data_IF_099207585314
#
_entry.id   IF_099207585314
#
_cell.length_a   1.000
_cell.length_b   1.000
_cell.length_c   1.000
_cell.angle_alpha   90.00
_cell.angle_beta   90.00
_cell.angle_gamma   90.00
#
_symmetry.space_group_name_H-M   'P 1'
#
loop_
_entity.id
_entity.type
_entity.pdbx_description
1 polymer ?
#
# COMPACT_ATOMS: atom_id res chain seq x y z
N UNK A 1 69.26 27.75 50.39
CA UNK A 1 68.94 27.59 48.91
C UNK A 1 67.96 26.81 49.25
N UNK A 2 66.60 26.69 49.10
CA UNK A 2 65.62 26.00 49.04
C UNK A 2 65.00 25.96 47.98
N UNK A 3 65.22 25.08 47.03
CA UNK A 3 65.35 24.96 45.51
C UNK A 3 63.18 24.39 45.18
N UNK A 4 61.79 25.34 44.85
CA UNK A 4 60.56 24.79 44.93
C UNK A 4 60.93 23.87 43.71
N UNK A 5 60.33 22.62 43.72
CA UNK A 5 59.23 21.35 43.23
C UNK A 5 58.17 22.32 42.57
N UNK A 6 57.86 22.47 40.81
CA UNK A 6 56.76 22.81 40.11
C UNK A 6 55.66 22.07 40.38
N UNK A 7 54.15 22.36 41.11
CA UNK A 7 52.98 21.32 41.05
C UNK A 7 52.82 21.40 40.00
N UNK A 8 52.94 19.95 39.17
CA UNK A 8 51.91 19.56 37.88
C UNK A 8 50.32 19.41 38.05
N UNK A 9 50.32 20.10 38.07
CA UNK A 9 48.72 20.47 37.94
C UNK A 9 48.02 19.40 36.84
N UNK A 10 47.50 18.21 37.50
CA UNK A 10 46.63 16.84 36.51
C UNK A 10 45.62 17.80 36.02
N UNK A 11 45.53 17.95 34.70
CA UNK A 11 44.10 18.29 34.29
C UNK A 11 43.58 17.30 34.14
N UNK A 12 42.54 16.74 34.59
CA UNK A 12 41.75 15.48 34.06
C UNK A 12 40.59 15.88 33.57
N UNK A 13 40.82 15.87 32.09
CA UNK A 13 39.78 15.31 31.03
C UNK A 13 38.65 15.02 31.35
N UNK A 14 37.66 15.78 31.76
CA UNK A 14 36.57 14.77 31.46
C UNK A 14 35.80 14.80 30.30
N UNK A 15 35.91 13.73 30.07
CA UNK A 15 35.48 13.33 28.42
C UNK A 15 34.02 12.71 29.02
N UNK A 16 33.05 13.91 28.67
CA UNK A 16 31.62 14.11 28.97
C UNK A 16 31.67 13.28 27.57
N UNK A 17 30.89 12.17 27.68
CA UNK A 17 30.21 11.40 26.14
C UNK A 17 28.83 11.68 26.52
N UNK A 18 28.27 12.45 25.52
CA UNK A 18 26.91 12.61 25.30
C UNK A 18 26.76 11.72 24.32
N UNK A 19 26.34 10.36 25.17
CA UNK A 19 25.54 9.21 24.73
C UNK A 19 24.54 10.21 23.70
N UNK A 20 24.40 10.75 22.73
CA UNK A 20 23.35 11.00 21.87
C UNK A 20 22.58 10.07 21.25
N UNK A 21 21.38 9.30 22.15
CA UNK A 21 20.69 8.40 21.66
C UNK A 21 19.91 8.77 20.14
N UNK A 22 20.84 8.03 19.20
CA UNK A 22 20.10 8.93 18.11
C UNK A 22 18.91 7.91 18.36
N UNK A 23 17.72 8.19 18.05
CA UNK A 23 16.50 7.59 18.49
C UNK A 23 16.26 6.96 16.34
N UNK A 24 16.77 6.26 16.25
CA UNK A 24 16.80 5.64 15.18
C UNK A 24 15.04 5.18 14.97
N UNK A 25 14.31 5.94 14.16
CA UNK A 25 13.02 5.57 14.00
C UNK A 25 13.21 4.38 13.31
N UNK A 26 13.54 3.34 13.92
CA UNK A 26 13.16 1.82 13.06
C UNK A 26 12.01 2.09 12.86
N UNK A 27 12.18 1.66 10.92
CA UNK A 27 11.31 1.43 10.33
C UNK A 27 10.24 -0.08 11.56
N UNK A 28 9.20 0.57 12.32
CA UNK A 28 8.60 -0.55 12.72
C UNK A 28 7.80 -1.47 12.04
N UNK A 29 8.18 -2.71 12.16
CA UNK A 29 6.75 -3.65 11.22
C UNK A 29 6.23 -4.88 12.23
N UNK A 30 4.99 -4.30 11.97
CA UNK A 30 3.95 -5.12 12.80
C UNK A 30 3.32 -5.85 12.04
N UNK A 31 3.08 -7.18 12.79
CA UNK A 31 1.70 -8.12 12.08
C UNK A 31 0.69 -7.46 12.68
N UNK A 32 -0.51 -7.82 11.30
CA UNK A 32 -1.87 -7.14 11.37
C UNK A 32 -2.88 -7.84 12.44
N UNK A 33 -2.25 -9.76 11.87
CA UNK A 33 -3.63 -10.46 13.24
C UNK A 33 -2.22 -10.81 14.24
N UNK A 34 -2.56 -10.32 15.16
CA UNK A 34 -1.32 -10.74 16.68
C UNK A 34 -1.70 -12.40 16.55
N UNK A 35 -2.80 -12.73 16.84
CA UNK A 35 -3.47 -14.05 17.60
C UNK A 35 -3.67 -14.70 16.15
N UNK A 36 -4.60 -15.32 15.88
CA UNK A 36 -5.25 -16.15 14.59
C UNK A 36 -5.23 -15.05 12.90
N UNK A 37 -4.67 -16.15 12.49
CA UNK A 37 -4.83 -15.38 10.87
C UNK A 37 -6.43 -15.41 10.50
N UNK A 38 -7.23 -14.73 9.86
CA UNK A 38 -8.23 -15.32 9.61
C UNK A 38 -8.18 -16.07 7.89
N UNK A 39 -9.00 -17.32 7.49
CA UNK A 39 -9.05 -18.02 6.17
C UNK A 39 -7.54 -18.75 6.37
N UNK A 40 -7.17 -19.17 7.27
CA UNK A 40 -5.58 -19.69 7.72
C UNK A 40 -5.88 -21.36 7.59
N UNK A 41 -4.92 -21.84 6.67
CA UNK A 41 -4.98 -23.09 7.23
C UNK A 41 -3.40 -23.83 7.40
N UNK A 42 -3.12 -24.45 8.05
CA UNK A 42 -1.53 -25.28 8.55
C UNK A 42 -0.77 -25.28 7.16
N UNK A 43 0.23 -24.96 6.83
CA UNK A 43 1.33 -24.94 6.03
C UNK A 43 2.60 -25.10 5.96
N UNK A 44 3.53 -26.27 5.42
CA UNK A 44 4.91 -26.04 5.92
C UNK A 44 5.44 -25.10 4.34
N UNK A 45 4.78 -24.15 3.07
CA UNK A 45 5.34 -23.33 2.26
C UNK A 45 6.23 -22.16 3.12
N UNK A 46 7.10 -21.53 2.74
CA UNK A 46 7.85 -20.62 3.76
C UNK A 46 7.89 -19.60 1.98
N UNK A 47 6.95 -18.26 2.99
CA UNK A 47 7.55 -16.83 2.20
C UNK A 47 9.41 -16.68 1.54
N UNK A 48 9.36 -16.19 0.23
CA UNK A 48 10.12 -15.81 -0.10
C UNK A 48 10.65 -14.82 -0.67
N UNK A 49 11.98 -14.05 0.09
CA UNK A 49 11.99 -12.63 -0.26
C UNK A 49 13.19 -12.71 -1.32
N UNK A 50 13.21 -12.08 -2.75
CA UNK A 50 13.94 -12.63 -4.07
C UNK A 50 14.46 -11.41 -4.27
N UNK A 51 15.90 -10.82 -4.83
CA UNK A 51 16.14 -10.14 -5.46
C UNK A 51 15.84 -10.01 -6.89
N UNK A 52 16.31 -8.74 -8.12
CA UNK A 52 16.65 -8.94 -9.26
C UNK A 52 17.87 -9.42 -9.75
N UNK A 53 17.74 -9.63 -10.83
CA UNK A 53 19.18 -9.74 -11.26
C UNK A 53 20.59 -9.41 -11.11
N UNK A 54 20.42 -7.71 -10.67
CA UNK A 54 21.14 -7.16 -10.74
C UNK A 54 21.59 -6.81 -8.93
N UNK A 55 20.58 -7.17 -8.29
CA UNK A 55 19.94 -7.31 -6.98
C UNK A 55 19.79 -5.57 -6.26
N UNK A 56 19.21 -5.11 -7.04
CA UNK A 56 18.88 -4.01 -6.35
C UNK A 56 17.50 -3.22 -6.22
N UNK A 57 16.85 -4.38 -6.60
CA UNK A 57 15.05 -4.54 -5.82
C UNK A 57 14.87 -5.78 -5.50
N UNK A 58 14.15 -5.90 -4.50
CA UNK A 58 13.22 -6.55 -4.14
C UNK A 58 11.75 -6.68 -4.00
N UNK A 59 11.22 -8.36 -3.95
CA UNK A 59 10.33 -9.06 -4.18
C UNK A 59 9.69 -9.73 -3.27
N UNK A 60 8.30 -10.02 -2.90
CA UNK A 60 7.93 -11.19 -1.96
C UNK A 60 6.86 -11.85 -2.37
N UNK A 61 7.43 -13.34 -2.58
CA UNK A 61 6.14 -14.31 -2.66
C UNK A 61 5.56 -15.27 -1.87
N UNK A 62 4.77 -15.92 -2.30
CA UNK A 62 4.36 -16.89 -0.97
C UNK A 62 4.07 -16.32 0.53
N UNK A 63 3.46 -14.91 0.02
CA UNK A 63 3.11 -13.77 1.72
C UNK A 63 2.33 -15.35 2.53
N UNK A 64 2.36 -15.68 3.53
CA UNK A 64 1.41 -16.49 4.44
C UNK A 64 1.06 -15.57 5.81
N UNK A 65 2.51 -14.45 6.17
CA UNK A 65 1.93 -13.78 7.26
C UNK A 65 2.29 -12.14 6.82
N UNK A 66 0.87 -11.96 7.09
CA UNK A 66 1.00 -10.17 6.13
C UNK A 66 1.25 -9.14 7.89
N UNK A 67 1.87 -8.26 6.97
CA UNK A 67 2.73 -7.34 8.21
C UNK A 67 2.20 -5.88 7.46
N UNK A 68 2.65 -4.79 8.62
CA UNK A 68 2.27 -3.37 7.93
C UNK A 68 3.73 -3.39 8.57
N UNK A 69 4.45 -2.42 7.48
CA UNK A 69 5.50 -1.54 7.45
C UNK A 69 5.55 -0.04 7.85
N UNK A 70 5.79 0.27 8.75
CA UNK A 70 4.90 1.89 9.47
C UNK A 70 6.17 2.80 9.41
N UNK A 71 5.87 3.90 8.20
CA UNK A 71 6.62 4.73 8.32
C UNK A 71 6.21 6.48 8.47
N UNK A 72 6.60 6.99 9.13
CA UNK A 72 6.05 7.95 10.03
C UNK A 72 6.73 9.26 9.71
N UNK A 73 6.39 10.78 9.33
CA UNK A 73 7.37 11.84 9.23
C UNK A 73 7.44 12.10 10.33
N UNK A 74 9.12 13.39 10.73
CA UNK A 74 8.80 13.53 12.04
C UNK A 74 7.68 14.71 12.39
N UNK A 75 7.24 14.66 13.51
CA UNK A 75 5.93 15.19 14.05
C UNK A 75 6.15 16.52 13.67
N UNK A 76 7.14 17.32 13.74
CA UNK A 76 7.13 19.06 13.01
C UNK A 76 6.38 18.94 11.61
N UNK A 77 6.68 18.08 10.98
CA UNK A 77 6.28 18.43 8.79
C UNK A 77 5.63 17.25 8.92
N UNK A 78 4.49 16.25 9.77
CA UNK A 78 3.72 15.74 9.01
C UNK A 78 2.37 16.04 8.90
N UNK A 79 2.05 16.17 7.68
CA UNK A 79 0.40 17.06 7.12
C UNK A 79 -0.59 16.42 7.82
N UNK A 80 -0.80 15.39 8.84
CA UNK A 80 -1.99 14.32 9.22
C UNK A 80 -2.72 13.34 8.04
N UNK A 81 -1.85 13.36 6.95
CA UNK A 81 -2.50 12.51 6.03
C UNK A 81 -1.51 11.18 5.81
N UNK A 82 -2.36 10.04 5.16
CA UNK A 82 -1.63 8.97 5.66
C UNK A 82 -2.09 8.04 4.50
N UNK A 83 -1.07 6.88 3.92
CA UNK A 83 -1.64 6.28 2.58
C UNK A 83 -0.98 5.06 2.73
N UNK A 84 -1.92 4.00 3.35
CA UNK A 84 -1.74 2.59 2.74
C UNK A 84 -1.33 2.04 1.78
N UNK A 85 0.05 1.55 1.05
CA UNK A 85 0.67 1.31 0.27
C UNK A 85 -0.02 -0.19 -0.33
N UNK A 86 -0.37 -1.15 -1.76
CA UNK A 86 -0.47 -1.80 -1.76
C UNK A 86 0.38 -2.12 -2.96
N UNK A 87 1.64 -2.63 -2.71
CA UNK A 87 2.10 -3.03 -3.54
C UNK A 87 1.12 -3.98 -5.48
N UNK A 88 2.19 -4.10 -6.44
CA UNK A 88 1.43 -4.62 -7.57
C UNK A 88 2.53 -6.08 -7.66
N UNK A 89 2.38 -6.43 -8.35
CA UNK A 89 2.89 -8.06 -8.93
C UNK A 89 2.29 -8.76 -9.44
N UNK A 90 0.87 -8.98 -9.98
CA UNK A 90 -0.08 -9.58 -10.52
C UNK A 90 -0.45 -10.87 -8.99
N UNK A 91 -0.76 -10.59 -8.17
CA UNK A 91 -1.04 -11.76 -7.47
C UNK A 91 0.12 -12.99 -7.09
N UNK A 92 0.80 -12.69 -7.87
CA UNK A 92 1.99 -13.78 -8.16
C UNK A 92 3.22 -13.41 -7.22
N UNK A 93 3.65 -11.81 -7.05
CA UNK A 93 4.41 -11.62 -5.90
C UNK A 93 4.00 -9.88 -5.69
N UNK A 94 5.22 -9.84 -4.67
CA UNK A 94 4.58 -8.17 -4.33
C UNK A 94 6.14 -7.37 -4.59
N UNK A 95 5.87 -6.50 -5.42
CA UNK A 95 6.92 -5.29 -6.36
C UNK A 95 7.52 -4.38 -4.65
N UNK A 96 7.54 -5.48 -3.53
CA UNK A 96 8.02 -4.31 -2.21
C UNK A 96 9.02 -2.74 -2.63
N UNK A 97 9.68 -3.64 -3.04
CA UNK A 97 11.11 -2.14 -3.45
C UNK A 97 10.22 -1.25 -3.78
N UNK A 98 10.41 -1.00 -5.24
CA UNK A 98 9.81 -0.36 -5.70
C UNK A 98 8.60 0.45 -5.98
N UNK A 99 7.69 -0.67 -5.62
CA UNK A 99 6.09 0.16 -5.34
C UNK A 99 5.29 -0.07 -4.14
N UNK A 100 6.66 -0.18 -3.12
CA UNK A 100 6.04 -0.11 -1.67
C UNK A 100 7.36 0.85 -1.24
N UNK A 101 8.60 0.53 -0.43
CA UNK A 101 9.52 1.24 -0.08
C UNK A 101 10.02 2.17 -0.81
N UNK A 102 10.17 2.64 -1.94
CA UNK A 102 10.39 3.79 -2.99
C UNK A 102 9.29 4.52 -3.09
N UNK A 103 8.15 4.38 -3.05
CA UNK A 103 6.95 5.24 -3.03
C UNK A 103 6.58 5.69 -1.48
N UNK A 104 6.92 4.87 -0.02
CA UNK A 104 6.50 4.89 0.87
C UNK A 104 7.87 6.46 1.56
N UNK A 105 8.95 6.15 0.88
CA UNK A 105 10.38 7.30 1.26
C UNK A 105 9.50 8.33 0.41
N UNK A 106 9.38 8.32 -1.22
CA UNK A 106 8.55 9.86 -1.92
C UNK A 106 7.75 10.56 -0.58
N UNK A 107 6.42 9.94 -0.16
CA UNK A 107 5.25 10.38 0.40
C UNK A 107 5.85 10.68 1.68
N UNK A 108 6.83 10.03 2.39
CA UNK A 108 6.94 10.07 3.78
C UNK A 108 7.72 11.89 3.74
N UNK A 109 8.92 11.88 2.90
CA UNK A 109 9.37 13.35 2.37
C UNK A 109 8.84 14.20 2.25
N UNK A 110 7.55 14.44 1.94
CA UNK A 110 6.61 14.92 2.00
C UNK A 110 5.66 15.30 3.55
N UNK A 111 5.88 14.18 4.34
CA UNK A 111 4.90 14.84 6.20
C UNK A 111 4.04 14.00 5.45
N UNK A 112 3.64 12.40 4.71
CA UNK A 112 2.59 11.93 4.68
C UNK A 112 2.77 11.18 5.38
N UNK A 113 2.43 10.45 6.32
CA UNK A 113 2.62 9.17 7.19
C UNK A 113 2.09 8.02 6.17
N UNK A 114 3.01 6.72 6.36
CA UNK A 114 2.77 5.88 4.97
C UNK A 114 3.11 4.13 5.53
N UNK A 115 2.19 3.45 4.66
CA UNK A 115 1.98 2.20 5.71
C UNK A 115 2.07 1.24 4.47
N UNK A 116 3.34 0.12 4.34
CA UNK A 116 3.24 -0.41 3.42
C UNK A 116 2.74 -1.94 3.98
N UNK A 117 1.60 -2.60 3.21
CA UNK A 117 0.77 -3.57 3.42
C UNK A 117 1.71 -4.80 2.70
N UNK A 118 2.69 -5.58 3.48
CA UNK A 118 2.79 -7.13 2.50
C UNK A 118 1.74 -8.40 3.05
N UNK A 119 0.53 -8.10 2.25
CA UNK A 119 -0.79 -9.12 1.97
C UNK A 119 -0.46 -10.23 1.39
N UNK A 120 -1.15 -11.23 2.06
CA UNK A 120 -1.60 -12.59 2.14
C UNK A 120 -1.27 -12.57 0.39
N UNK A 121 -0.54 -13.60 -0.20
CA UNK A 121 -0.85 -14.31 -1.67
C UNK A 121 -1.86 -14.77 -1.53
N UNK A 122 -3.18 -15.08 -2.55
CA UNK A 122 -4.33 -15.77 -2.80
C UNK A 122 -3.69 -17.02 -3.00
N UNK A 123 -2.62 -17.39 -3.63
CA UNK A 123 -2.13 -18.88 -3.90
C UNK A 123 -1.39 -19.65 -2.89
N UNK A 124 -1.28 -18.94 -1.82
CA UNK A 124 -0.37 -19.33 -0.77
C UNK A 124 -0.68 -20.66 -0.13
N UNK A 125 -0.40 -21.43 0.28
CA UNK A 125 -0.70 -22.74 0.86
C UNK A 125 -1.33 -22.98 1.84
N UNK A 126 -0.86 -21.65 2.32
CA UNK A 126 -1.79 -21.35 3.99
C UNK A 126 -2.94 -20.48 3.73
N UNK A 127 -3.40 -19.96 2.38
CA UNK A 127 -4.72 -19.95 2.28
C UNK A 127 -5.51 -20.62 1.99
N UNK A 128 -7.08 -20.81 3.04
CA UNK A 128 -8.05 -21.27 2.33
C UNK A 128 -8.89 -20.76 1.45
N UNK A 129 -9.57 -20.00 1.08
CA UNK A 129 -10.14 -19.17 0.30
C UNK A 129 -9.39 -17.87 -0.76
N UNK A 130 -8.82 -18.03 -1.65
CA UNK A 130 -7.70 -17.74 -2.22
C UNK A 130 -8.11 -15.86 -2.08
N UNK A 131 -9.00 -15.88 -3.11
CA UNK A 131 -10.07 -14.26 -3.02
C UNK A 131 -9.85 -13.37 -1.84
N UNK A 132 -10.43 -14.07 -0.54
CA UNK A 132 -10.64 -13.47 0.00
C UNK A 132 -9.26 -12.64 1.15
N UNK A 133 -8.26 -13.39 1.15
CA UNK A 133 -7.48 -13.24 2.17
C UNK A 133 -6.52 -11.85 1.46
N UNK A 134 -6.23 -11.03 0.57
CA UNK A 134 -5.88 -9.87 0.36
C UNK A 134 -6.78 -8.75 0.98
N UNK A 135 -7.99 -9.07 0.69
CA UNK A 135 -9.51 -8.14 0.95
C UNK A 135 -9.40 -7.87 2.81
N UNK A 136 -9.25 -9.17 3.10
CA UNK A 136 -9.21 -8.97 4.93
C UNK A 136 -7.85 -8.48 5.75
N UNK A 137 -6.64 -8.75 4.92
CA UNK A 137 -5.81 -7.94 4.98
C UNK A 137 -5.54 -6.58 4.75
N UNK A 138 -6.14 -5.98 3.73
CA UNK A 138 -6.53 -4.58 3.20
C UNK A 138 -7.35 -4.25 4.10
N UNK A 139 -8.77 -4.76 4.30
CA UNK A 139 -9.50 -4.02 5.92
C UNK A 139 -8.75 -3.75 6.74
N UNK A 140 -8.10 -4.60 7.56
CA UNK A 140 -7.85 -4.80 8.76
C UNK A 140 -6.58 -3.62 9.01
N UNK A 141 -5.77 -3.42 7.54
CA UNK A 141 -4.36 -2.33 7.42
C UNK A 141 -5.13 -1.45 7.56
N UNK A 142 -6.21 -0.52 7.12
CA UNK A 142 -7.43 0.67 7.37
C UNK A 142 -7.52 0.57 8.55
N UNK A 143 -8.13 -0.67 9.27
CA UNK A 143 -8.53 -0.25 10.68
C UNK A 143 -7.71 0.01 11.74
N UNK A 144 -6.25 -0.46 11.60
CA UNK A 144 -5.21 -0.43 12.26
C UNK A 144 -4.75 0.78 12.05
N UNK A 145 -5.04 1.47 11.37
CA UNK A 145 -3.82 2.71 10.99
C UNK A 145 -5.18 3.81 11.42
N UNK A 146 -6.93 3.16 11.15
CA UNK A 146 -7.34 4.64 12.05
C UNK A 146 -7.78 4.22 13.08
N UNK A 147 -7.67 3.31 14.05
CA UNK A 147 -7.00 3.19 15.49
C UNK A 147 -6.20 3.78 15.95
N UNK A 148 -5.35 3.93 15.53
CA UNK A 148 -3.72 4.36 15.58
C UNK A 148 -3.27 5.54 15.18
N UNK A 149 -4.36 6.32 14.88
CA UNK A 149 -3.97 7.80 13.96
C UNK A 149 -3.64 8.77 14.78
N UNK A 150 -4.87 8.82 16.43
CA UNK A 150 -3.81 10.40 17.37
C UNK A 150 -2.41 9.38 17.55
N UNK A 151 -2.40 8.10 17.81
CA UNK A 151 -0.62 7.83 18.42
C UNK A 151 0.25 8.18 17.09
N UNK A 152 0.08 8.36 16.22
CA UNK A 152 0.76 8.13 14.53
C UNK A 152 0.60 9.74 13.94
N UNK A 153 -0.07 10.71 14.89
CA UNK A 153 -0.13 11.84 14.55
C UNK A 153 -1.04 11.74 13.18
N UNK A 154 -2.26 11.40 12.80
CA UNK A 154 -2.59 11.27 11.82
C UNK A 154 -4.44 11.84 11.95
N UNK A 155 -4.57 12.52 11.11
CA UNK A 155 -6.27 12.72 11.11
C UNK A 155 -6.91 11.29 10.82
N UNK A 156 -8.03 10.54 11.87
CA UNK A 156 -8.69 9.40 11.38
C UNK A 156 -9.31 9.92 9.67
N UNK A 157 -9.55 10.75 9.50
CA UNK A 157 -10.59 10.93 8.21
C UNK A 157 -9.88 11.30 6.90
N UNK A 158 -8.39 10.96 7.00
CA UNK A 158 -7.63 11.03 6.06
C UNK A 158 -6.54 9.91 5.51
N UNK A 159 -7.34 8.91 5.21
CA UNK A 159 -6.24 7.76 5.12
C UNK A 159 -6.95 7.58 4.01
N UNK A 160 -5.83 7.36 2.93
CA UNK A 160 -6.41 6.73 1.95
C UNK A 160 -4.96 5.36 1.57
N UNK A 161 -5.90 4.64 0.53
CA UNK A 161 -5.35 3.58 0.37
C UNK A 161 -4.34 3.76 -1.44
N UNK A 162 -3.09 3.57 -1.77
CA UNK A 162 -2.50 3.58 -3.00
C UNK A 162 -2.34 2.66 -3.35
N UNK A 163 -2.83 1.91 -4.31
CA UNK A 163 -2.36 0.75 -5.34
C UNK A 163 -1.90 0.68 -6.93
N UNK A 164 -0.75 0.03 -6.77
CA UNK A 164 -0.37 -0.74 -8.47
C UNK A 164 -0.41 -1.92 -8.90
N UNK A 165 -0.98 -1.98 -10.11
CA UNK A 165 -1.34 -2.99 -11.14
C UNK A 165 -2.45 -3.76 -9.92
N UNK A 166 -1.88 -5.03 -9.63
CA UNK A 166 -3.23 -5.92 -9.09
C UNK A 166 -3.45 -5.38 -8.10
N UNK A 167 -2.12 -4.52 -6.89
CA UNK A 167 -1.98 -4.18 -5.71
C UNK A 167 -3.47 -2.85 -5.90
N UNK A 168 -3.46 -2.03 -7.32
CA UNK A 168 -4.38 -0.91 -7.36
C UNK A 168 -5.90 -2.05 -7.62
N UNK A 169 -6.21 -3.36 -8.11
CA UNK A 169 -7.45 -3.76 -7.63
C UNK A 169 -7.24 -4.37 -6.56
N UNK A 170 -6.56 -4.22 -5.73
CA UNK A 170 -6.72 -4.42 -4.21
C UNK A 170 -7.53 -3.39 -3.41
N UNK A 171 -7.19 -2.33 -3.75
CA UNK A 171 -7.14 -0.29 -3.79
C UNK A 171 -8.56 -0.29 -3.91
N UNK A 172 -8.88 -0.89 -5.22
CA UNK A 172 -10.32 -0.47 -5.48
C UNK A 172 -11.48 -1.79 -5.21
N UNK A 173 -10.71 -2.88 -5.24
CA UNK A 173 -11.85 -3.73 -4.16
C UNK A 173 -11.93 -3.00 -2.66
N UNK A 174 -11.28 -2.74 -2.50
CA UNK A 174 -11.56 -2.53 -0.49
C UNK A 174 -12.37 -0.82 -0.81
N UNK A 175 -12.00 -0.20 -1.85
CA UNK A 175 -12.96 1.29 -1.74
C UNK A 175 -14.34 0.69 -2.38
N UNK A 176 -14.67 -0.68 -3.37
CA UNK A 176 -16.33 -0.73 -4.02
C UNK A 176 -16.57 -1.77 -2.58
N UNK A 177 -16.00 -2.23 -2.14
CA UNK A 177 -16.20 -3.83 -0.90
C UNK A 177 -15.68 -3.85 0.43
N UNK A 178 -15.45 -2.34 0.85
CA UNK A 178 -15.22 -2.16 2.51
C UNK A 178 -15.75 -2.88 3.39
N UNK A 179 -16.96 -2.68 2.99
CA UNK A 179 -18.40 -3.32 3.90
C UNK A 179 -18.46 -5.02 4.18
N UNK A 180 -17.81 -5.17 3.40
CA UNK A 180 -18.01 -6.86 3.49
C UNK A 180 -17.57 -7.76 4.70
N UNK A 181 -18.13 -8.32 5.12
CA UNK A 181 -18.41 -9.07 6.35
C UNK A 181 -17.44 -10.50 6.27
N UNK A 182 -16.01 -10.02 6.30
CA UNK A 182 -15.41 -11.27 5.93
C UNK A 182 -14.33 -12.26 7.26
N UNK A 183 -14.73 -11.94 8.46
CA UNK A 183 -13.91 -12.12 9.31
C UNK A 183 -15.01 -12.68 10.18
N UNK A 184 -14.74 -13.94 10.85
CA UNK A 184 -16.19 -14.91 12.00
C UNK A 184 -15.35 -14.47 13.41
N UNK A 185 -14.04 -14.44 13.42
CA UNK A 185 -13.76 -13.92 14.85
C UNK A 185 -13.11 -13.24 15.18
N UNK A 186 -13.94 -11.70 14.90
CA UNK A 186 -14.06 -10.60 15.45
C UNK A 186 -13.02 -10.02 16.69
N UNK A 187 -12.21 -9.35 16.15
CA UNK A 187 -11.66 -8.37 17.94
C UNK A 187 -11.96 -6.71 17.63
N UNK A 188 -11.58 -6.57 18.87
CA UNK A 188 -12.14 -4.82 18.75
C UNK A 188 -11.65 -4.25 17.54
N UNK A 189 -10.94 -4.48 16.65
CA UNK A 189 -9.97 -3.78 15.85
C UNK A 189 -11.16 -3.75 14.48
N UNK A 190 -11.60 -5.06 14.73
CA UNK A 190 -12.77 -5.08 13.05
C UNK A 190 -13.63 -4.96 13.07
N UNK A 191 -14.02 -3.76 14.53
CA UNK A 191 -14.98 -3.01 14.62
C UNK A 191 -15.06 -1.60 13.97
N UNK A 192 -13.77 -1.27 13.62
CA UNK A 192 -13.37 0.34 13.24
C UNK A 192 -14.05 -0.09 11.73
N UNK A 193 -14.51 1.12 11.11
CA UNK A 193 -14.65 1.41 10.14
C UNK A 193 -13.13 1.30 8.89
N UNK A 194 -13.82 0.18 8.00
CA UNK A 194 -12.57 -0.06 6.77
C UNK A 194 -12.63 0.42 5.70
N UNK A 195 -13.47 1.54 5.59
CA UNK A 195 -13.83 2.42 4.43
C UNK A 195 -12.22 3.45 4.46
N UNK A 196 -11.44 3.13 3.21
CA UNK A 196 -10.58 4.11 2.94
C UNK A 196 -11.08 5.71 2.64
N UNK A 197 -11.11 6.75 3.34
CA UNK A 197 -11.33 8.06 2.81
C UNK A 197 -10.98 8.75 1.51
N UNK A 198 -9.95 7.99 0.82
CA UNK A 198 -9.79 8.71 -0.70
C UNK A 198 -8.51 6.66 -1.44
N UNK A 199 -9.01 6.82 -2.32
CA UNK A 199 -7.78 5.67 -3.08
C UNK A 199 -7.21 6.66 -4.58
N UNK A 200 -5.64 6.00 -5.01
CA UNK A 200 -4.91 6.59 -5.87
C UNK A 200 -4.77 4.73 -6.50
N UNK A 201 -5.06 4.69 -7.77
CA UNK A 201 -4.93 3.61 -8.58
C UNK A 201 -3.89 4.01 -9.66
N UNK A 202 -2.85 3.38 -9.85
CA UNK A 202 -1.43 3.54 -10.26
C UNK A 202 -1.60 2.15 -11.33
N UNK A 203 -1.61 2.20 -12.72
CA UNK A 203 -2.13 1.31 -13.84
C UNK A 203 -2.91 0.17 -13.10
N UNK A 204 -4.48 0.30 -12.94
CA UNK A 204 -4.59 -0.01 -11.68
C UNK A 204 -5.11 -1.73 -12.65
N UNK A 205 -5.51 -2.79 -12.20
CA UNK A 205 -6.52 -4.04 -12.97
C UNK A 205 -7.41 -3.74 -12.22
N UNK A 206 -8.46 -3.90 -13.02
CA UNK A 206 -9.92 -3.57 -12.82
C UNK A 206 -10.95 -4.41 -13.39
N UNK A 207 -11.22 -4.14 -14.41
CA UNK A 207 -11.92 -5.68 -14.82
C UNK A 207 -11.82 -6.82 -15.04
N UNK A 208 -12.61 -7.16 -15.18
CA UNK A 208 -12.94 -8.92 -15.75
C UNK A 208 -13.54 -9.08 -16.81
N UNK A 209 -14.05 -7.98 -17.71
CA UNK A 209 -14.18 -8.48 -19.07
C UNK A 209 -13.23 -9.21 -19.87
N UNK A 210 -13.76 -10.09 -20.86
CA UNK A 210 -12.35 -10.88 -21.51
C UNK A 210 -11.73 -9.66 -22.41
N UNK A 211 -11.80 -8.93 -22.65
CA UNK A 211 -11.52 -7.83 -23.84
C UNK A 211 -10.05 -7.00 -23.26
N UNK A 212 -10.32 -6.90 -22.38
CA UNK A 212 -9.24 -5.84 -21.18
C UNK A 212 -8.71 -6.87 -20.49
N UNK A 213 -9.24 -7.52 -19.60
CA UNK A 213 -8.79 -7.97 -18.33
C UNK A 213 -7.23 -8.74 -18.71
N UNK A 214 -6.90 -8.54 -17.14
CA UNK A 214 -5.36 -8.78 -16.89
C UNK A 214 -5.51 -10.26 -16.41
N UNK A 215 -5.55 -11.15 -17.01
CA UNK A 215 -5.69 -12.73 -16.89
C UNK A 215 -5.38 -13.22 -16.01
N UNK A 216 -3.95 -13.16 -16.26
CA UNK A 216 -2.78 -13.30 -15.12
C UNK A 216 -3.44 -12.93 -13.40
N UNK A 217 -3.40 -12.13 -13.30
CA UNK A 217 -4.13 -11.31 -11.78
C UNK A 217 -5.53 -12.06 -11.77
N UNK A 218 -6.54 -12.11 -12.45
CA UNK A 218 -7.81 -12.88 -11.91
C UNK A 218 -7.71 -13.98 -12.03
N UNK A 219 -6.94 -15.02 -12.68
CA UNK A 219 -6.37 -16.34 -12.63
C UNK A 219 -5.80 -16.71 -11.39
N UNK A 220 -4.97 -16.13 -10.63
CA UNK A 220 -4.16 -16.40 -9.00
C UNK A 220 -5.08 -16.16 -8.46
N UNK A 221 -6.23 -15.05 -8.13
CA UNK A 221 -7.08 -14.20 -7.26
C UNK A 221 -8.48 -14.87 -7.25
N UNK A 222 -8.72 -16.04 -8.26
CA UNK A 222 -10.10 -16.66 -8.28
C UNK A 222 -10.29 -17.85 -8.84
N UNK A 223 -8.99 -18.35 -8.80
CA UNK A 223 -8.72 -19.96 -9.82
C UNK A 223 -8.69 -19.85 -11.59
N UNK A 224 -8.59 -20.87 -12.07
CA UNK A 224 -9.00 -21.11 -13.08
C UNK A 224 -10.01 -20.91 -14.27
N UNK A 225 -11.05 -21.50 -13.50
CA UNK A 225 -12.12 -21.78 -14.03
C UNK A 225 -13.50 -20.92 -12.86
N UNK A 226 -13.47 -19.42 -12.76
CA UNK A 226 -14.60 -18.51 -11.27
C UNK A 226 -15.95 -18.52 -12.07
N UNK A 227 -16.50 -18.83 -11.04
CA UNK A 227 -18.01 -18.55 -11.79
C UNK A 227 -18.14 -17.61 -12.02
N UNK A 228 -19.29 -17.12 -12.92
CA UNK A 228 -19.18 -15.71 -13.72
C UNK A 228 -19.84 -14.60 -11.99
N UNK A 229 -20.04 -15.17 -11.40
CA UNK A 229 -20.87 -14.04 -10.32
C UNK A 229 -19.57 -13.72 -10.06
N UNK A 230 -18.23 -14.93 -9.21
CA UNK A 230 -17.43 -14.33 -8.55
C UNK A 230 -16.48 -13.26 -9.41
N UNK A 231 -16.48 -13.83 -11.19
CA UNK A 231 -15.89 -12.59 -11.89
C UNK A 231 -16.68 -11.11 -11.88
N UNK A 232 -17.62 -10.79 -11.63
CA UNK A 232 -18.61 -10.09 -11.87
C UNK A 232 -18.51 -9.10 -10.33
N UNK A 233 -18.51 -10.21 -8.84
CA UNK A 233 -17.91 -9.08 -7.56
C UNK A 233 -16.72 -8.90 -7.71
N UNK A 234 -15.49 -9.07 -8.63
CA UNK A 234 -14.46 -8.83 -8.58
C UNK A 234 -13.38 -7.81 -9.61
N UNK A 235 -15.14 -7.50 -10.63
CA UNK A 235 -14.52 -6.43 -11.38
C UNK A 235 -15.37 -5.28 -10.99
N UNK A 236 -14.22 -4.73 -10.80
CA UNK A 236 -14.85 -3.26 -9.53
C UNK A 236 -15.19 -1.99 -10.57
N UNK A 237 -15.07 -2.18 -11.86
CA UNK A 237 -16.01 -1.08 -12.50
C UNK A 237 -17.42 -1.82 -12.14
N UNK A 238 -18.13 -2.71 -12.10
CA UNK A 238 -19.25 -2.82 -11.69
C UNK A 238 -20.08 -3.01 -10.32
N UNK A 239 -18.73 -3.13 -9.54
CA UNK A 239 -19.17 -2.59 -8.04
C UNK A 239 -18.84 -0.87 -7.11
N UNK A 240 -18.88 -0.13 -8.14
CA UNK A 240 -18.58 1.37 -8.38
C UNK A 240 -20.24 1.55 -7.55
N UNK A 241 -20.12 2.49 -6.12
CA UNK A 241 -21.69 2.75 -5.53
C UNK A 241 -21.53 4.07 -5.17
N UNK A 242 -22.69 4.47 -4.46
CA UNK A 242 -22.62 6.02 -3.94
C UNK A 242 -21.32 6.19 -2.86
N UNK A 243 -21.07 5.22 -1.90
CA UNK A 243 -20.26 4.94 -0.78
C UNK A 243 -18.71 5.01 -1.35
N UNK A 244 -18.55 4.87 -2.65
CA UNK A 244 -17.17 4.74 -3.07
C UNK A 244 -15.96 5.85 -2.96
N UNK A 245 -15.07 5.51 -2.29
CA UNK A 245 -14.29 7.28 -1.83
C UNK A 245 -13.92 7.79 -3.11
N UNK A 246 -13.72 9.20 -3.38
CA UNK A 246 -12.95 9.98 -4.04
C UNK A 246 -11.33 9.16 -4.57
N UNK A 247 -11.48 9.30 -6.07
CA UNK A 247 -10.43 8.27 -6.74
C UNK A 247 -9.76 8.86 -7.14
N UNK A 248 -8.27 9.03 -7.19
CA UNK A 248 -6.94 9.93 -8.37
C UNK A 248 -6.64 7.83 -8.75
N UNK A 249 -6.49 8.96 -10.33
CA UNK A 249 -6.10 7.39 -10.79
C UNK A 249 -5.43 8.01 -12.29
N UNK A 250 -3.77 6.88 -12.60
CA UNK A 250 -2.85 7.10 -13.10
C UNK A 250 -2.73 6.22 -14.42
N UNK A 251 -2.10 6.26 -15.52
CA UNK A 251 -2.07 4.64 -16.34
C UNK A 251 -1.33 5.70 -17.51
N UNK A 252 -0.62 4.99 -18.59
CA UNK A 252 -0.10 5.12 -19.53
C UNK A 252 -0.89 4.05 -20.95
N UNK A 253 -1.03 4.93 -21.98
CA UNK A 253 -1.77 4.69 -22.74
C UNK A 253 -1.18 3.53 -23.99
N UNK A 254 0.15 3.40 -23.52
CA UNK A 254 0.95 2.09 -24.25
C UNK A 254 0.82 0.60 -23.53
N UNK A 255 0.54 1.13 -22.33
CA UNK A 255 0.45 -0.25 -21.49
C UNK A 255 0.22 -1.41 -22.00
N UNK A 256 0.56 -2.24 -21.86
CA UNK A 256 0.77 -3.78 -22.71
C UNK A 256 0.18 -4.62 -21.94
N UNK A 257 0.67 -4.91 -20.63
CA UNK A 257 0.25 -5.33 -19.74
C UNK A 257 -1.07 -5.53 -18.86
N UNK A 258 -1.13 -3.86 -18.59
CA UNK A 258 -2.37 -3.90 -18.24
C UNK A 258 -3.04 -2.37 -19.12
N UNK A 259 -4.32 -2.81 -19.69
CA UNK A 259 -4.68 -2.46 -21.25
C UNK A 259 -5.70 -1.30 -20.07
N UNK A 260 -5.24 0.19 -20.80
CA UNK A 260 -5.90 1.66 -20.34
C UNK A 260 -7.20 1.55 -20.09
N UNK A 261 -7.81 0.93 -20.58
CA UNK A 261 -9.73 0.29 -20.56
C UNK A 261 -10.02 0.05 -19.28
N UNK A 262 -8.87 -0.40 -18.57
CA UNK A 262 -9.29 -0.66 -16.91
C UNK A 262 -9.19 0.57 -16.25
N UNK A 263 -8.52 1.74 -16.22
CA UNK A 263 -9.11 2.94 -15.92
C UNK A 263 -9.83 3.82 -16.60
N UNK A 264 -9.99 3.68 -18.12
CA UNK A 264 -10.84 4.41 -18.63
C UNK A 264 -12.47 3.93 -17.52
N UNK A 265 -12.78 2.80 -17.53
CA UNK A 265 -14.12 1.97 -17.30
C UNK A 265 -14.68 2.46 -16.18
N UNK A 266 -13.04 2.20 -15.17
CA UNK A 266 -13.49 2.52 -13.70
C UNK A 266 -13.58 4.20 -13.61
N UNK A 267 -13.29 4.84 -14.06
CA UNK A 267 -13.25 6.56 -14.33
C UNK A 267 -14.83 6.99 -14.89
N UNK A 268 -15.46 6.03 -15.77
CA UNK A 268 -16.65 5.87 -16.33
C UNK A 268 -17.49 5.65 -15.19
N UNK A 269 -17.60 4.91 -14.26
CA UNK A 269 -18.38 4.22 -13.46
C UNK A 269 -18.18 5.57 -12.15
N UNK A 270 -17.30 5.82 -11.74
CA UNK A 270 -17.45 6.93 -10.92
C UNK A 270 -18.10 8.17 -11.17
N UNK A 271 -18.17 8.44 -12.49
CA UNK A 271 -18.32 9.92 -12.87
C UNK A 271 -20.33 9.52 -12.88
N UNK A 272 -20.88 8.27 -13.27
CA UNK A 272 -21.93 7.76 -13.10
C UNK A 272 -22.70 8.08 -11.57
N UNK A 273 -21.64 7.26 -10.68
CA UNK A 273 -22.72 8.09 -9.21
C UNK A 273 -21.62 9.07 -8.79
N UNK A 274 -21.29 9.99 -9.34
CA UNK A 274 -21.10 11.50 -9.00
C UNK A 274 -19.66 11.19 -8.02
N UNK A 275 -18.89 10.17 -8.12
CA UNK A 275 -17.79 10.20 -7.37
C UNK A 275 -16.63 11.25 -7.59
N UNK A 276 -16.02 12.26 -6.47
CA UNK A 276 -14.81 12.72 -6.93
C UNK A 276 -13.68 12.08 -7.43
N UNK A 277 -13.15 12.47 -8.93
CA UNK A 277 -12.05 11.75 -9.37
C UNK A 277 -11.51 12.53 -10.30
N UNK A 278 -10.16 11.89 -10.53
CA UNK A 278 -9.33 12.66 -11.74
C UNK A 278 -8.90 11.75 -12.40
N UNK A 279 -8.58 11.33 -13.50
CA UNK A 279 -7.64 10.58 -14.56
C UNK A 279 -6.29 11.16 -15.16
N UNK A 280 -5.62 10.64 -14.96
CA UNK A 280 -4.62 11.09 -15.74
C UNK A 280 -3.93 10.22 -16.38
N UNK A 281 -3.87 10.20 -18.06
CA UNK A 281 -3.01 9.29 -19.02
C UNK A 281 -2.05 9.78 -19.56
N UNK A 282 -1.15 9.22 -20.01
CA UNK A 282 -0.06 9.37 -20.17
C UNK A 282 0.48 8.66 -21.74
N UNK A 283 0.66 8.85 -22.56
CA UNK A 283 1.04 8.82 -23.77
C UNK A 283 1.89 7.72 -23.91
N UNK A 284 3.31 7.70 -23.55
CA UNK A 284 4.10 6.83 -22.99
C UNK A 284 4.41 6.35 -21.36
N UNK A 285 4.66 5.57 -21.13
CA UNK A 285 4.85 4.94 -19.81
C UNK A 285 5.19 3.59 -19.63
N UNK A 286 4.36 2.35 -20.41
CA UNK A 286 4.36 1.18 -20.28
C UNK A 286 3.29 1.30 -18.92
N UNK A 287 4.13 -0.61 -18.31
CA UNK A 287 3.44 -0.83 -17.79
C UNK A 287 4.44 -0.87 -15.62
N UNK A 288 4.50 -0.73 -14.68
CA UNK A 288 5.16 -0.78 -13.80
C UNK A 288 6.43 0.29 -13.35
N UNK A 289 6.05 1.22 -13.81
CA UNK A 289 6.94 2.09 -13.43
C UNK A 289 6.55 2.95 -12.51
N UNK A 290 6.29 2.70 -11.34
CA UNK A 290 6.11 3.59 -10.09
C UNK A 290 6.24 4.72 -9.86
N UNK A 291 7.49 5.53 -9.32
CA UNK A 291 7.18 6.96 -8.94
C UNK A 291 7.66 7.60 -10.41
N UNK A 292 7.97 6.54 -11.70
CA UNK A 292 8.19 7.17 -12.81
C UNK A 292 9.60 8.09 -12.53
N UNK A 293 10.58 7.64 -11.76
CA UNK A 293 11.73 8.45 -11.61
C UNK A 293 12.27 8.49 -12.99
N UNK A 294 13.00 9.83 -13.15
CA UNK A 294 13.64 10.08 -14.51
C UNK A 294 12.90 9.73 -15.83
N UNK A 295 11.52 9.76 -15.98
CA UNK A 295 10.92 9.84 -16.44
C UNK A 295 10.02 10.71 -17.39
N UNK A 296 10.75 12.12 -17.76
CA UNK A 296 10.19 13.33 -17.95
C UNK A 296 8.83 14.08 -17.61
N UNK A 297 7.46 14.14 -18.07
CA UNK A 297 6.45 14.24 -17.76
C UNK A 297 5.41 13.27 -16.50
N UNK A 298 5.94 11.77 -17.36
CA UNK A 298 5.02 11.03 -16.46
C UNK A 298 5.48 11.17 -15.00
N UNK A 299 7.36 11.68 -14.21
CA UNK A 299 7.49 11.50 -12.95
C UNK A 299 6.52 12.76 -12.25
N UNK A 300 5.91 13.24 -12.90
CA UNK A 300 4.96 14.24 -12.52
C UNK A 300 4.02 13.73 -11.31
N UNK A 301 3.34 12.54 -11.87
CA UNK A 301 1.89 11.63 -11.39
C UNK A 301 2.23 12.36 -9.37
N UNK A 302 3.05 11.55 -9.28
CA UNK A 302 3.02 11.70 -7.85
C UNK A 302 3.12 12.68 -6.59
N UNK A 303 3.24 14.13 -7.12
CA UNK A 303 3.13 15.49 -7.03
C UNK A 303 1.66 15.87 -7.49
N UNK A 304 0.85 15.36 -8.46
CA UNK A 304 -0.24 15.67 -8.82
C UNK A 304 -1.49 14.99 -7.94
N UNK A 305 -0.51 14.01 -7.43
CA UNK A 305 -1.58 13.03 -6.23
C UNK A 305 -1.61 13.92 -4.72
N UNK A 306 -1.03 14.50 -4.70
CA UNK A 306 -0.52 15.46 -3.45
C UNK A 306 -1.46 16.80 -3.53
N UNK A 307 -1.27 17.61 -4.82
CA UNK A 307 -2.12 18.51 -5.45
C UNK A 307 -3.52 17.81 -5.53
N UNK A 308 -3.80 17.05 -5.42
CA UNK A 308 -5.61 16.14 -5.58
C UNK A 308 -5.55 16.19 -4.14
N UNK A 309 -5.04 15.62 -3.52
CA UNK A 309 -5.33 15.31 -2.11
C UNK A 309 -5.39 16.50 -1.52
N UNK A 310 -4.68 18.09 -1.28
CA UNK A 310 -5.29 18.76 -0.68
C UNK A 310 -6.58 19.01 -1.54
N UNK A 311 -7.67 19.06 -2.24
CA UNK A 311 -9.11 18.99 -2.89
C UNK A 311 -9.78 18.59 -2.14
N UNK A 312 -9.33 17.42 -1.26
CA UNK A 312 -10.40 16.87 -0.86
C UNK A 312 -11.18 16.99 0.94
N UNK A 313 -10.79 18.31 1.28
CA UNK A 313 -10.93 18.85 2.56
C UNK A 313 -12.77 19.56 2.39
#
# INVERSE_FOLDING_TARGET
MRTKKPNFLKKTISYLFFIISCLSYSQEIIKIWPNEIPNRVNSSEKEIKFYSNDSTMYSYTKVQVPTLEIHLPPKKFATGEALIIFPGGGYKNLAYDWEGISVSNFYNSKGIATFILKYRHPQSKSVKISHLAPLQDAQRAVRIVRKNAVKWNINPNKIGVIGFSAGGHLASTIGTQYNRDLIENKDKIDFIDSRPDFMALIYPVISSDSTIYHGGSFKRLLGNNPPKKLLKQYSNDLNVNLNTPPTFIVHSNNDKAVKVENSLRFHKSLNKFGIKNELHIYAIGGHGYSLATGKENLSRWPYLLIDWMATLD
#
